data_IF_062401047643
#
_entry.id   IF_062401047643
#
_cell.length_a   1.000
_cell.length_b   1.000
_cell.length_c   1.000
_cell.angle_alpha   90.00
_cell.angle_beta   90.00
_cell.angle_gamma   90.00
#
_symmetry.space_group_name_H-M   'P 1'
#
loop_
_entity.id
_entity.type
_entity.pdbx_description
1 polymer ?
#
# COMPACT_ATOMS: atom_id res chain seq x y z
N UNK A 1 -17.50 -25.11 -1.88
CA UNK A 1 -19.25 -25.07 -1.88
C UNK A 1 -19.08 -23.06 -2.08
N UNK A 2 -20.10 -22.07 -2.83
CA UNK A 2 -19.99 -21.04 -3.18
C UNK A 2 -20.31 -20.07 -1.53
N UNK A 3 -20.91 -20.38 -0.57
CA UNK A 3 -20.78 -19.97 0.52
C UNK A 3 -19.80 -20.43 1.38
N UNK A 4 -18.46 -21.49 0.95
CA UNK A 4 -17.06 -21.64 1.67
C UNK A 4 -16.23 -20.49 0.94
N UNK A 5 -16.13 -20.39 -0.31
CA UNK A 5 -15.92 -19.39 -1.18
C UNK A 5 -16.02 -17.54 -1.05
N UNK A 6 -17.62 -17.71 -0.49
CA UNK A 6 -17.56 -16.08 0.17
C UNK A 6 -17.09 -16.07 1.04
N UNK A 7 -17.06 -16.80 1.86
CA UNK A 7 -16.90 -16.55 3.53
C UNK A 7 -15.15 -16.35 3.30
N UNK A 8 -14.73 -17.47 2.78
CA UNK A 8 -13.06 -16.86 2.76
C UNK A 8 -12.39 -15.66 2.15
N UNK A 9 -13.38 -15.13 0.84
CA UNK A 9 -13.17 -14.28 0.17
C UNK A 9 -13.49 -13.05 1.35
N UNK A 10 -14.40 -12.85 2.26
CA UNK A 10 -14.61 -12.28 3.08
C UNK A 10 -13.60 -11.83 4.12
N UNK A 11 -13.23 -12.70 4.45
CA UNK A 11 -12.08 -13.17 5.45
C UNK A 11 -10.66 -12.71 4.75
N UNK A 12 -10.55 -13.24 3.97
CA UNK A 12 -9.12 -12.30 2.88
C UNK A 12 -9.25 -10.59 3.12
N UNK A 13 -10.14 -10.27 2.40
CA UNK A 13 -10.69 -8.64 2.81
C UNK A 13 -10.56 -7.75 4.11
N UNK A 14 -11.32 -8.62 5.09
CA UNK A 14 -10.31 -8.10 6.46
C UNK A 14 -9.08 -8.02 7.03
N UNK A 15 -8.63 -9.21 6.75
CA UNK A 15 -6.78 -9.02 6.68
C UNK A 15 -6.57 -7.82 5.58
N UNK A 16 -6.72 -7.94 4.32
CA UNK A 16 -6.32 -6.40 3.46
C UNK A 16 -6.71 -5.56 4.27
N UNK A 17 -7.92 -5.02 5.00
CA UNK A 17 -8.29 -3.90 5.61
C UNK A 17 -7.75 -4.13 7.14
N UNK A 18 -6.76 -4.27 7.51
CA UNK A 18 -6.18 -4.51 8.31
C UNK A 18 -4.78 -4.19 8.40
N UNK A 19 -4.56 -4.91 7.43
CA UNK A 19 -2.85 -4.34 6.50
C UNK A 19 -2.85 -2.68 5.93
N UNK A 20 -3.89 -2.65 5.46
CA UNK A 20 -3.75 -0.94 4.87
C UNK A 20 -4.11 -0.17 6.39
N UNK A 21 -4.88 -0.41 7.23
CA UNK A 21 -5.05 0.48 8.46
C UNK A 21 -4.41 0.47 9.42
N UNK A 22 -2.92 -0.49 9.45
CA UNK A 22 -1.98 -0.44 10.46
C UNK A 22 -0.70 -0.43 9.67
N UNK A 23 -0.43 -0.24 8.39
CA UNK A 23 0.47 -0.14 7.48
C UNK A 23 0.76 0.31 6.57
N UNK A 24 -0.49 0.27 5.70
CA UNK A 24 -0.70 0.37 4.11
C UNK A 24 -0.86 1.68 3.51
N UNK A 25 -1.72 2.28 4.49
CA UNK A 25 -2.11 3.63 4.26
C UNK A 25 -0.86 4.55 4.43
N UNK A 26 -0.08 4.46 5.21
CA UNK A 26 0.92 4.97 5.87
C UNK A 26 1.92 4.83 5.34
N UNK A 27 2.42 3.42 4.81
CA UNK A 27 3.62 3.60 4.27
C UNK A 27 3.40 4.19 2.19
N UNK A 28 2.22 3.70 1.66
CA UNK A 28 1.88 4.88 0.60
C UNK A 28 2.00 6.20 0.55
N UNK A 29 1.36 6.51 2.02
CA UNK A 29 1.20 8.13 1.96
C UNK A 29 3.35 8.83 2.45
N UNK A 30 4.02 7.93 2.71
CA UNK A 30 5.06 8.34 2.76
C UNK A 30 5.61 8.11 1.76
N UNK A 31 5.68 6.70 1.02
CA UNK A 31 6.42 7.22 -0.45
C UNK A 31 5.78 7.90 -1.48
N UNK A 32 4.56 8.27 -1.42
CA UNK A 32 4.06 9.20 -2.49
C UNK A 32 4.06 10.28 -2.47
N UNK A 33 4.61 11.19 -0.80
CA UNK A 33 5.10 11.99 -0.48
C UNK A 33 6.55 12.55 -1.18
N UNK A 34 7.51 11.20 -1.73
CA UNK A 34 8.55 11.54 -2.51
C UNK A 34 8.64 10.55 -3.81
N UNK A 35 7.69 10.73 -4.35
CA UNK A 35 7.76 10.41 -5.55
C UNK A 35 7.50 11.49 -6.14
N UNK A 36 8.13 12.30 -6.99
CA UNK A 36 8.97 13.66 -7.98
C UNK A 36 7.71 13.72 -9.11
N UNK A 37 7.28 12.50 -9.68
CA UNK A 37 6.30 12.37 -10.85
C UNK A 37 4.90 12.47 -10.73
N UNK A 38 4.53 11.98 -9.44
CA UNK A 38 3.50 11.85 -9.06
C UNK A 38 1.67 12.69 -9.09
N UNK A 39 2.47 13.63 -9.11
CA UNK A 39 1.88 15.36 -9.33
C UNK A 39 0.85 15.36 -10.58
N UNK A 40 1.36 14.27 -11.61
CA UNK A 40 1.19 14.21 -12.96
C UNK A 40 -0.73 13.62 -13.05
N UNK A 41 -0.12 12.37 -12.00
CA UNK A 41 -1.73 11.66 -12.23
C UNK A 41 -2.34 11.47 -10.52
N UNK A 42 -1.28 12.34 -9.83
CA UNK A 42 -1.96 12.71 -8.16
C UNK A 42 -3.63 12.59 -7.96
N UNK A 43 -4.53 13.88 -9.40
CA UNK A 43 -5.84 13.84 -9.45
C UNK A 43 -6.85 12.81 -9.54
N UNK A 44 -6.24 12.11 -10.71
CA UNK A 44 -6.90 10.98 -11.03
C UNK A 44 -7.39 9.76 -10.03
N UNK A 45 -6.34 9.76 -8.75
CA UNK A 45 -6.42 9.16 -7.62
C UNK A 45 -7.11 9.74 -6.75
N UNK A 46 -8.28 10.45 -6.73
CA UNK A 46 -9.04 10.99 -5.60
C UNK A 46 -10.19 10.45 -6.20
N UNK A 47 -10.74 9.12 -5.37
CA UNK A 47 -11.28 8.62 -5.72
C UNK A 47 -12.96 9.28 -4.84
N UNK A 48 -13.89 9.21 -5.82
CA UNK A 48 -15.31 9.83 -5.16
C UNK A 48 -16.39 9.02 -5.14
N UNK A 49 -17.43 8.88 -4.45
CA UNK A 49 -18.33 7.93 -4.28
C UNK A 49 -18.88 7.67 -5.55
N UNK A 50 -19.12 8.77 -6.50
CA UNK A 50 -19.53 8.15 -8.27
C UNK A 50 -18.97 7.59 -8.53
N UNK A 51 -17.20 7.33 -8.49
CA UNK A 51 -16.56 6.10 -9.18
C UNK A 51 -17.93 4.70 -10.07
N UNK A 52 -17.70 4.47 -11.02
CA UNK A 52 -18.28 3.30 -11.30
C UNK A 52 -17.31 2.50 -11.84
N UNK A 53 -17.61 1.55 -12.50
CA UNK A 53 -16.46 0.39 -12.70
C UNK A 53 -15.58 0.76 -13.80
N UNK A 54 -15.79 1.67 -14.52
CA UNK A 54 -15.12 2.30 -15.81
C UNK A 54 -13.81 2.87 -15.45
N UNK A 55 -14.88 3.93 -14.35
CA UNK A 55 -13.51 4.84 -14.08
C UNK A 55 -12.65 3.97 -12.85
N UNK A 56 -12.71 2.83 -12.36
CA UNK A 56 -11.76 2.15 -11.41
C UNK A 56 -10.88 1.15 -12.77
N UNK A 57 -11.10 0.73 -14.11
CA UNK A 57 -10.84 0.18 -14.81
C UNK A 57 -9.88 1.11 -15.97
N UNK A 58 -10.00 2.53 -15.85
CA UNK A 58 -9.08 3.50 -16.67
C UNK A 58 -8.12 3.67 -15.61
N UNK A 59 -8.29 4.04 -14.17
CA UNK A 59 -7.31 4.33 -13.59
C UNK A 59 -6.23 3.33 -13.08
N UNK A 60 -7.27 2.05 -13.33
CA UNK A 60 -6.13 0.99 -13.34
C UNK A 60 -4.87 0.76 -14.39
N UNK A 61 -5.30 0.98 -15.79
CA UNK A 61 -4.42 0.98 -16.77
C UNK A 61 -3.68 2.41 -16.12
N UNK A 62 -3.88 3.53 -16.53
CA UNK A 62 -2.86 4.64 -15.70
C UNK A 62 -1.79 4.24 -14.52
N UNK A 63 -2.11 3.55 -13.95
CA UNK A 63 -1.44 2.81 -12.48
C UNK A 63 -0.41 1.88 -13.19
N UNK A 64 -0.76 1.18 -13.88
CA UNK A 64 -0.11 0.27 -14.44
C UNK A 64 1.05 1.13 -15.85
N UNK A 65 0.90 1.91 -16.47
CA UNK A 65 1.59 2.86 -17.40
C UNK A 65 2.49 3.69 -16.70
N UNK A 66 2.25 3.70 -14.61
CA UNK A 66 2.69 4.80 -14.58
C UNK A 66 4.42 4.45 -14.11
N UNK A 67 5.37 5.63 -14.40
CA UNK A 67 6.66 5.38 -13.99
C UNK A 67 6.96 5.83 -12.64
N UNK A 68 6.96 4.31 -11.72
CA UNK A 68 6.91 5.04 -10.44
C UNK A 68 8.07 5.35 -9.99
N UNK A 69 8.69 6.06 -9.05
CA UNK A 69 10.00 6.92 -8.62
C UNK A 69 9.83 6.90 -7.29
N UNK A 70 11.06 6.83 -6.30
CA UNK A 70 10.81 7.08 -5.19
C UNK A 70 12.30 7.72 -5.07
N UNK A 71 12.13 9.05 -4.48
CA UNK A 71 13.69 9.97 -4.13
C UNK A 71 14.66 9.36 -2.78
N UNK A 72 15.08 8.55 -2.87
CA UNK A 72 16.19 7.76 -1.87
C UNK A 72 16.54 8.70 -0.82
N UNK A 73 17.63 9.68 -2.04
CA UNK A 73 17.68 10.76 -1.46
C UNK A 73 17.63 11.44 -0.39
N UNK A 74 15.80 11.67 -0.61
CA UNK A 74 15.28 12.76 0.55
C UNK A 74 14.19 11.49 1.69
N UNK A 75 14.01 10.44 1.37
CA UNK A 75 13.65 9.36 1.99
C UNK A 75 14.42 9.43 3.49
N UNK A 76 13.70 9.04 4.54
CA UNK A 76 14.32 9.09 6.20
C UNK A 76 14.25 7.60 6.12
N UNK A 77 15.45 6.69 5.86
CA UNK A 77 15.44 5.38 5.90
C UNK A 77 15.45 5.17 7.40
N UNK A 78 16.05 5.59 8.26
CA UNK A 78 15.60 5.26 9.91
C UNK A 78 14.30 5.21 10.31
N UNK A 79 13.23 6.46 9.76
CA UNK A 79 11.73 6.97 10.02
C UNK A 79 11.54 5.77 9.49
N UNK A 80 11.68 5.07 7.87
CA UNK A 80 10.78 3.94 7.60
C UNK A 80 11.51 2.50 8.77
N UNK A 81 12.63 2.37 8.74
CA UNK A 81 13.06 1.01 9.66
C UNK A 81 12.82 1.15 11.13
N UNK A 82 12.43 2.07 11.63
CA UNK A 82 11.32 2.11 12.61
C UNK A 82 10.05 2.10 13.29
N UNK A 83 9.23 2.27 11.69
CA UNK A 83 7.66 2.45 11.69
C UNK A 83 7.97 0.75 11.08
N UNK A 84 8.54 0.21 10.29
CA UNK A 84 8.35 -1.16 9.78
C UNK A 84 8.46 -2.31 10.82
N UNK A 85 10.12 -2.28 11.61
CA UNK A 85 10.96 -2.78 12.86
C UNK A 85 9.39 -2.44 14.05
N UNK A 86 8.38 -1.53 14.08
CA UNK A 86 7.28 -2.02 14.99
C UNK A 86 6.37 -2.59 14.73
N UNK A 87 6.05 -3.06 13.00
CA UNK A 87 4.83 -3.10 12.74
C UNK A 87 5.56 -5.01 11.81
N UNK A 88 6.14 -5.27 12.49
CA UNK A 88 7.30 -6.58 12.24
C UNK A 88 5.94 -8.00 12.49
N UNK A 89 5.85 -8.04 13.89
CA UNK A 89 5.04 -8.79 14.59
C UNK A 89 3.68 -8.94 13.58
N UNK A 90 3.02 -8.08 13.61
CA UNK A 90 1.78 -7.77 12.77
C UNK A 90 1.99 -8.19 11.36
N UNK A 91 2.83 -7.92 10.59
CA UNK A 91 3.40 -8.77 9.63
C UNK A 91 3.39 -10.12 9.63
N UNK A 92 4.24 -10.58 10.42
CA UNK A 92 4.24 -11.85 10.92
C UNK A 92 3.58 -12.43 10.85
N UNK A 93 2.52 -11.99 11.66
CA UNK A 93 0.98 -12.58 12.19
C UNK A 93 0.31 -12.80 10.40
N UNK A 94 0.40 -11.57 9.50
CA UNK A 94 -0.55 -11.76 8.59
C UNK A 94 0.14 -13.07 7.51
N UNK A 95 1.09 -12.79 7.70
CA UNK A 95 2.03 -13.77 6.36
C UNK A 95 1.57 -15.64 6.90
N UNK A 96 1.56 -15.73 8.70
CA UNK A 96 0.80 -16.99 8.64
C UNK A 96 -0.54 -17.82 8.29
N UNK A 97 -1.02 -16.47 7.89
CA UNK A 97 -2.56 -16.54 7.48
C UNK A 97 -3.07 -17.77 6.52
N UNK A 98 -3.67 -18.39 6.57
CA UNK A 98 -3.81 -19.72 5.49
C UNK A 98 -4.51 -19.24 3.87
N UNK A 99 -5.45 -18.16 4.91
CA UNK A 99 -6.46 -17.83 3.16
C UNK A 99 -5.15 -16.80 2.20
N UNK A 100 -4.06 -16.29 2.51
CA UNK A 100 -2.96 -15.44 1.69
C UNK A 100 -2.91 -16.71 0.80
N UNK A 101 -2.55 -17.61 0.76
CA UNK A 101 -2.54 -19.12 -0.61
C UNK A 101 -3.44 -18.74 -1.60
N UNK A 102 -4.42 -18.44 -1.32
CA UNK A 102 -5.74 -18.19 -2.13
C UNK A 102 -5.43 -16.33 -3.23
N UNK A 103 -4.58 -15.70 -2.51
CA UNK A 103 -4.29 -14.35 -2.57
C UNK A 103 -3.07 -13.89 -3.42
N UNK A 104 -2.83 -14.28 -4.35
CA UNK A 104 -1.05 -14.40 -4.60
C UNK A 104 -0.86 -12.70 -4.96
N UNK A 105 -1.48 -12.00 -5.48
CA UNK A 105 -1.06 -10.09 -5.39
C UNK A 105 -0.69 -10.07 -4.05
N UNK A 106 -1.63 -9.97 -3.36
CA UNK A 106 -1.75 -9.25 -1.70
C UNK A 106 -0.69 -10.13 -1.37
N UNK A 107 -0.25 -11.29 -1.19
CA UNK A 107 0.51 -12.29 -0.81
C UNK A 107 1.92 -11.73 -1.14
N UNK A 108 2.05 -11.41 -2.24
CA UNK A 108 3.12 -11.15 -2.73
C UNK A 108 3.94 -9.01 -2.19
N UNK A 109 2.50 -8.46 -1.85
CA UNK A 109 3.08 -6.92 -1.48
C UNK A 109 3.25 -7.50 0.04
N UNK A 110 2.25 -8.42 0.70
CA UNK A 110 3.04 -8.90 2.11
C UNK A 110 4.29 -9.31 2.37
N UNK A 111 4.91 -9.89 1.24
CA UNK A 111 6.19 -10.38 1.29
C UNK A 111 7.09 -9.28 0.59
N UNK A 112 7.06 -8.67 -0.20
CA UNK A 112 7.74 -7.33 -0.47
C UNK A 112 7.76 -6.26 0.41
N UNK A 113 6.85 -6.27 1.91
CA UNK A 113 6.79 -5.47 3.02
C UNK A 113 7.87 -6.08 3.62
N UNK A 114 7.41 -7.45 4.26
CA UNK A 114 8.54 -7.94 4.80
C UNK A 114 10.11 -7.89 4.37
N UNK A 115 10.25 -7.91 3.60
CA UNK A 115 11.83 -8.24 3.41
C UNK A 115 12.16 -7.08 2.92
N UNK A 116 11.57 -5.72 3.03
CA UNK A 116 11.82 -4.18 3.20
C UNK A 116 12.43 -4.47 4.61
N UNK A 117 11.60 -4.97 5.45
CA UNK A 117 11.42 -4.54 6.77
C UNK A 117 12.70 -5.51 7.01
N UNK A 118 12.69 -6.56 7.22
CA UNK A 118 14.18 -7.55 7.11
C UNK A 118 15.81 -6.83 6.73
N UNK A 119 15.21 -6.15 5.76
CA UNK A 119 16.53 -5.45 4.97
C UNK A 119 17.06 -4.15 5.81
N UNK A 120 16.31 -3.51 6.19
CA UNK A 120 16.24 -2.00 7.18
C UNK A 120 16.75 -2.78 8.54
N UNK A 121 16.64 -3.79 8.73
CA UNK A 121 16.61 -3.88 10.47
C UNK A 121 18.05 -4.68 10.36
N UNK A 122 18.65 -5.24 9.47
CA UNK A 122 19.86 -6.00 9.09
C UNK A 122 21.26 -4.63 8.49
N UNK A 123 20.46 -3.88 8.75
CA UNK A 123 21.54 -2.57 8.83
C UNK A 123 21.51 -2.41 10.21
N UNK A 124 22.88 -2.23 10.27
CA UNK A 124 23.64 -1.56 11.91
C UNK A 124 23.87 0.00 11.87
N UNK A 125 24.43 0.73 10.58
CA UNK A 125 24.06 1.67 10.56
C UNK A 125 23.72 2.33 9.22
N UNK A 126 22.15 2.42 9.43
CA UNK A 126 21.42 2.85 8.45
C UNK A 126 21.47 4.15 7.65
N UNK A 127 22.57 5.30 8.41
CA UNK A 127 23.12 6.88 7.77
C UNK A 127 24.07 6.35 7.00
N UNK A 128 24.81 5.65 7.38
CA UNK A 128 26.37 5.42 6.43
C UNK A 128 26.30 4.17 5.44
N UNK A 129 25.86 4.26 4.23
CA UNK A 129 25.62 3.25 3.65
C UNK A 129 26.21 3.91 2.40
N UNK A 130 26.68 2.53 1.74
CA UNK A 130 27.71 3.00 0.22
C UNK A 130 26.41 3.38 -0.80
N UNK A 131 26.66 3.89 -1.66
CA UNK A 131 25.89 3.82 -2.59
C UNK A 131 24.74 3.01 -3.59
N UNK A 132 25.74 1.65 -3.40
CA UNK A 132 25.18 0.90 -3.98
C UNK A 132 24.04 0.17 -3.45
N UNK A 133 24.45 0.44 -2.06
CA UNK A 133 23.29 -0.09 -1.16
C UNK A 133 21.76 0.29 -0.98
N UNK A 134 21.85 2.07 -1.19
CA UNK A 134 21.12 2.66 -1.56
C UNK A 134 20.48 2.51 -2.37
N UNK A 135 21.16 2.04 -3.76
CA UNK A 135 20.35 1.79 -4.92
C UNK A 135 19.62 0.46 -4.76
N UNK A 136 20.01 -0.21 -4.36
CA UNK A 136 19.58 -1.54 -3.75
C UNK A 136 18.01 -1.32 -3.28
N UNK A 137 18.06 -0.73 -1.85
CA UNK A 137 17.28 -0.75 -0.92
C UNK A 137 16.08 0.50 -1.88
N UNK A 138 16.36 1.45 -2.52
CA UNK A 138 15.63 2.06 -3.61
C UNK A 138 14.89 1.30 -4.80
N UNK A 139 15.28 -0.31 -4.74
CA UNK A 139 14.50 -0.95 -5.77
C UNK A 139 13.71 -1.88 -4.83
N UNK A 140 14.11 -2.15 -3.83
CA UNK A 140 13.22 -2.81 -2.86
C UNK A 140 12.13 -1.83 -2.15
N UNK A 141 12.06 -0.81 -2.02
CA UNK A 141 11.04 0.37 -1.96
C UNK A 141 10.01 0.72 -3.40
N UNK A 142 10.67 0.62 -4.59
CA UNK A 142 9.71 0.82 -5.45
C UNK A 142 9.12 -0.24 -5.35
N UNK A 143 9.65 -1.60 -5.32
CA UNK A 143 8.87 -2.86 -5.29
C UNK A 143 7.45 -2.94 -4.55
N UNK A 144 7.44 -2.45 -3.37
CA UNK A 144 6.89 -2.22 -2.17
C UNK A 144 5.40 -1.33 -2.96
N UNK A 145 6.59 -0.35 -3.73
CA UNK A 145 4.89 1.45 -3.79
C UNK A 145 4.35 0.56 -4.56
N UNK A 146 4.96 -0.09 -5.85
CA UNK A 146 3.90 -0.71 -6.89
C UNK A 146 2.45 -1.41 -6.71
N UNK A 147 3.28 -2.54 -5.55
CA UNK A 147 2.36 -3.06 -5.22
C UNK A 147 1.40 -2.65 -3.89
N UNK A 148 1.85 -1.95 -3.39
CA UNK A 148 0.71 -1.03 -2.78
C UNK A 148 -0.07 0.02 -3.46
N UNK A 149 0.11 0.30 -4.53
CA UNK A 149 -0.80 1.08 -5.17
C UNK A 149 -2.12 0.24 -5.83
N UNK A 150 -1.44 -0.69 -6.57
CA UNK A 150 -2.47 -1.29 -7.54
C UNK A 150 -3.01 -1.95 -5.90
N UNK A 151 -3.27 -2.24 -4.80
CA UNK A 151 -3.61 -3.69 -3.83
C UNK A 151 -4.63 -2.80 -3.32
N UNK A 152 -4.31 -0.72 -3.10
CA UNK A 152 -4.88 0.31 -2.46
C UNK A 152 -6.38 0.43 -3.45
N UNK A 153 -5.98 0.68 -4.88
CA UNK A 153 -7.21 0.65 -5.70
C UNK A 153 -7.90 -0.82 -5.84
N UNK A 154 -7.74 -1.77 -5.75
CA UNK A 154 -8.78 -2.57 -5.85
C UNK A 154 -9.28 -2.88 -4.60
N UNK A 155 -8.63 -2.61 -3.07
CA UNK A 155 -9.44 -2.45 -2.24
C UNK A 155 -10.28 -1.34 -1.93
N UNK A 156 -10.09 -0.54 -2.53
CA UNK A 156 -11.05 0.56 -2.72
C UNK A 156 -12.21 0.33 -3.30
N UNK A 157 -12.05 -0.52 -4.38
CA UNK A 157 -13.09 -0.57 -5.24
C UNK A 157 -14.04 -1.46 -4.47
N UNK A 158 -13.30 -2.87 -3.86
CA UNK A 158 -14.14 -4.04 -3.28
C UNK A 158 -14.81 -2.80 -1.74
N UNK A 159 -14.30 -2.14 -1.23
CA UNK A 159 -14.94 -1.07 0.14
C UNK A 159 -16.34 -0.24 -0.43
N UNK A 160 -15.77 0.19 -2.03
CA UNK A 160 -17.52 1.14 -2.49
C UNK A 160 -18.65 0.06 -3.31
N UNK A 161 -18.25 -1.42 -3.44
CA UNK A 161 -19.23 -2.30 -3.80
C UNK A 161 -19.79 -2.99 -2.62
N UNK A 162 -18.96 -3.02 -1.63
CA UNK A 162 -19.65 -4.25 -0.46
C UNK A 162 -19.64 -3.41 0.99
N UNK A 163 -18.74 -2.50 1.55
CA UNK A 163 -18.86 -1.14 2.63
C UNK A 163 -19.12 0.14 2.41
N UNK A 164 -20.09 1.00 1.90
CA UNK A 164 -20.21 2.38 1.55
C UNK A 164 -19.81 2.78 3.12
N UNK A 165 -19.89 2.63 4.61
CA UNK A 165 -19.25 3.61 5.46
C UNK A 165 -18.18 3.22 5.60
N UNK A 166 -17.46 1.99 5.16
CA UNK A 166 -16.09 1.63 5.23
C UNK A 166 -15.50 2.25 4.55
N UNK A 167 -16.11 2.58 3.00
CA UNK A 167 -15.42 3.32 2.04
C UNK A 167 -15.53 4.96 2.33
N UNK A 168 -16.61 5.03 2.77
CA UNK A 168 -15.96 6.71 3.39
C UNK A 168 -15.39 7.18 3.88
N UNK A 169 -14.81 6.58 5.26
CA UNK A 169 -13.45 7.08 5.44
C UNK A 169 -12.47 7.14 4.73
N UNK A 170 -12.10 5.57 4.27
CA UNK A 170 -11.14 5.36 3.20
C UNK A 170 -11.04 6.81 2.46
N UNK A 171 -12.12 6.90 1.69
CA UNK A 171 -12.24 8.46 0.81
C UNK A 171 -11.68 8.96 1.01
N UNK A 172 -12.25 9.51 2.03
CA UNK A 172 -11.73 10.68 3.43
C UNK A 172 -10.31 11.00 3.89
N UNK A 173 -9.52 9.83 4.22
CA UNK A 173 -8.52 9.91 4.54
C UNK A 173 -7.24 8.87 3.48
N UNK A 174 -7.67 9.44 1.91
CA UNK A 174 -7.03 8.86 0.63
C UNK A 174 -6.00 9.37 0.75
N UNK A 175 -4.31 8.48 0.52
CA UNK A 175 -3.01 8.95 0.69
C UNK A 175 -2.85 9.93 -0.24
N UNK A 176 -3.46 9.94 -1.73
CA UNK A 176 -3.02 10.45 -2.65
C UNK A 176 -3.74 12.07 -2.50
N UNK A 177 -4.73 11.93 -2.17
CA UNK A 177 -5.37 13.21 -1.54
C UNK A 177 -4.70 14.72 -0.43
N UNK A 178 -4.39 15.47 -1.05
CA UNK A 178 -3.35 16.50 -0.56
C UNK A 178 -4.29 17.27 0.58
N UNK A 179 -5.38 16.93 0.25
CA UNK A 179 -6.75 17.76 1.45
C UNK A 179 -7.35 17.10 2.45
N UNK A 180 -6.83 15.91 2.19
CA UNK A 180 -7.60 14.30 2.76
C UNK A 180 -7.59 14.98 4.50
N UNK A 181 -8.62 14.56 5.15
CA UNK A 181 -8.91 14.48 5.94
C UNK A 181 -10.31 13.89 6.68
N UNK A 182 -9.79 13.00 7.90
CA UNK A 182 -11.07 12.61 8.28
C UNK A 182 -12.41 12.87 8.81
N UNK A 183 -12.41 14.41 8.81
CA UNK A 183 -13.54 15.04 9.07
C UNK A 183 -14.47 15.42 7.85
N UNK A 184 -15.71 15.33 8.41
CA UNK A 184 -16.73 14.87 7.48
C UNK A 184 -17.38 16.55 7.36
N UNK A 185 -17.27 17.26 5.93
CA UNK A 185 -17.72 18.56 6.03
C UNK A 185 -18.76 18.85 5.55
#
# INVERSE_FOLDING_TARGET
SQREKRNRLKKMNMVIGAFFSEVGTELLTYFSDFDPKLDEIRNELVITKDWSEQEFHTVSKVLKNYDYDVNIQKVSLEHLRIFLTGKRDFLLRLLENPNLLEHEKFTDLLQAVFHLTEELMNRDDIKALPDTDYKHLAVDIKRVYINLVHQWLDYMKHLKNNYPHLFSLAMRINPFDMQASPIVK
#
